data_IF_225073726642
#
_entry.id   IF_225073726642
#
_cell.length_a   1.000
_cell.length_b   1.000
_cell.length_c   1.000
_cell.angle_alpha   90.00
_cell.angle_beta   90.00
_cell.angle_gamma   90.00
#
_symmetry.space_group_name_H-M   'P 1'
#
loop_
_entity.id
_entity.type
_entity.pdbx_description
1 polymer ?
#
# COMPACT_ATOMS: atom_id res chain seq x y z
N UNK A 1 -12.15 16.22 -11.76
CA UNK A 1 -12.59 14.91 -11.17
C UNK A 1 -12.26 14.89 -9.77
N UNK A 2 -13.92 14.87 -8.64
CA UNK A 2 -13.44 14.95 -7.34
C UNK A 2 -12.38 14.17 -6.80
N UNK A 3 -11.74 15.21 -5.66
CA UNK A 3 -10.92 13.46 -4.94
C UNK A 3 -9.53 13.25 -5.86
N UNK A 4 -9.22 13.87 -6.98
CA UNK A 4 -8.05 13.67 -7.93
C UNK A 4 -7.27 15.08 -7.95
N UNK A 5 -6.03 15.05 -7.97
CA UNK A 5 -5.35 16.44 -7.82
C UNK A 5 -4.90 16.29 -9.73
N UNK A 6 -4.84 17.68 -9.81
CA UNK A 6 -3.97 17.94 -10.86
C UNK A 6 -2.83 18.34 -10.85
N UNK A 7 -1.33 18.33 -11.33
CA UNK A 7 -0.42 18.81 -10.47
C UNK A 7 -0.08 19.84 -12.01
N UNK A 8 0.55 20.97 -11.44
CA UNK A 8 0.81 21.80 -12.30
C UNK A 8 2.89 21.40 -12.71
N UNK A 9 3.08 21.95 -13.68
CA UNK A 9 4.49 21.79 -13.72
C UNK A 9 5.31 21.83 -12.42
N UNK A 10 5.40 23.22 -11.68
CA UNK A 10 6.39 23.26 -10.57
C UNK A 10 5.57 22.00 -9.37
N UNK A 11 4.48 21.96 -9.31
CA UNK A 11 4.07 20.60 -8.39
C UNK A 11 4.23 19.39 -8.86
N UNK A 12 4.28 19.19 -9.79
CA UNK A 12 4.68 17.67 -11.01
C UNK A 12 6.62 17.51 -10.55
N UNK A 13 7.32 18.81 -10.48
CA UNK A 13 8.15 18.97 -10.54
C UNK A 13 8.71 18.30 -8.93
N UNK A 14 8.27 18.97 -7.83
CA UNK A 14 8.37 18.79 -6.73
C UNK A 14 8.26 17.09 -6.51
N UNK A 15 6.73 16.58 -6.99
CA UNK A 15 6.41 15.28 -6.91
C UNK A 15 7.34 14.51 -6.91
N UNK A 16 7.95 14.64 -8.33
CA UNK A 16 9.15 13.57 -8.75
C UNK A 16 10.25 13.61 -7.52
N UNK A 17 10.28 15.48 -7.31
CA UNK A 17 11.87 14.82 -6.18
C UNK A 17 11.46 14.42 -5.21
N UNK A 18 10.06 14.44 -4.64
CA UNK A 18 10.08 13.30 -2.94
C UNK A 18 10.45 12.15 -4.05
N UNK A 19 9.28 11.70 -4.91
CA UNK A 19 9.47 10.21 -5.15
C UNK A 19 10.80 9.87 -5.34
N UNK A 20 11.80 10.90 -6.19
CA UNK A 20 13.05 10.51 -5.94
C UNK A 20 14.41 10.27 -4.75
N UNK A 21 13.54 11.23 -3.82
CA UNK A 21 14.23 10.94 -2.27
C UNK A 21 13.42 10.11 -2.02
N UNK A 22 12.78 9.35 -1.84
CA UNK A 22 12.11 8.28 -1.40
C UNK A 22 12.98 6.88 -1.99
N UNK A 23 13.10 6.94 -2.97
CA UNK A 23 13.77 5.79 -4.12
C UNK A 23 15.16 5.81 -3.72
N UNK A 24 16.11 6.68 -3.54
CA UNK A 24 17.42 6.50 -2.63
C UNK A 24 17.70 5.75 -1.67
N UNK A 25 16.68 6.84 -0.63
CA UNK A 25 16.40 5.88 1.11
C UNK A 25 16.26 4.69 0.66
N UNK A 26 15.25 3.80 -0.34
CA UNK A 26 15.30 2.61 -0.28
C UNK A 26 15.78 1.77 -1.46
N UNK A 27 17.17 2.53 -1.77
CA UNK A 27 18.02 2.03 -2.56
C UNK A 27 18.27 0.25 -1.94
N UNK A 28 19.17 0.21 -0.68
CA UNK A 28 19.64 -0.59 -0.26
C UNK A 28 18.72 -1.37 0.72
N UNK A 29 18.69 -2.69 0.30
CA UNK A 29 17.46 -3.35 0.48
C UNK A 29 16.12 -3.74 0.14
N UNK A 30 15.07 -2.73 -0.49
CA UNK A 30 14.39 -3.00 -1.23
C UNK A 30 14.30 -2.85 -2.56
N UNK A 31 13.35 -4.19 -3.39
CA UNK A 31 13.38 -4.09 -4.48
C UNK A 31 11.56 -3.31 -4.81
N UNK A 32 11.77 -2.20 -5.66
CA UNK A 32 10.90 -1.72 -6.73
C UNK A 32 10.30 -2.59 -7.36
N UNK A 33 8.84 -2.72 -7.12
CA UNK A 33 7.41 -3.44 -7.67
C UNK A 33 6.81 -2.92 -8.68
N UNK A 34 5.77 -3.19 -9.65
CA UNK A 34 4.89 -2.30 -10.26
C UNK A 34 3.82 -3.51 -10.23
N UNK A 35 2.44 -2.71 -10.13
CA UNK A 35 1.45 -4.01 -10.19
C UNK A 35 0.58 -3.44 -10.81
N UNK A 36 -0.61 -4.42 -11.61
CA UNK A 36 -1.85 -3.81 -12.62
C UNK A 36 -2.67 -2.81 -11.28
N UNK A 37 -3.40 -2.25 -12.00
CA UNK A 37 -4.58 -1.26 -11.10
C UNK A 37 -5.09 -1.84 -11.08
N UNK A 38 -6.30 -2.88 -12.20
CA UNK A 38 -7.41 -3.40 -12.55
C UNK A 38 -7.08 -4.54 -12.00
N UNK A 39 -8.20 -5.00 -11.41
CA UNK A 39 -8.35 -6.72 -10.76
C UNK A 39 -9.51 -7.24 -11.01
N UNK A 40 -9.99 -8.35 -11.86
CA UNK A 40 -11.24 -9.08 -10.92
C UNK A 40 -11.02 -9.26 -9.29
N UNK A 41 -12.77 -9.01 -9.23
CA UNK A 41 -12.94 -9.15 -7.88
C UNK A 41 -12.89 -10.52 -7.12
N UNK A 42 -12.46 -11.49 -7.76
CA UNK A 42 -11.91 -13.01 -7.10
C UNK A 42 -10.89 -12.24 -6.09
N UNK A 43 -9.99 -11.72 -6.74
CA UNK A 43 -8.56 -11.07 -5.57
C UNK A 43 -9.27 -10.67 -4.71
N UNK A 44 -10.17 -9.68 -4.48
CA UNK A 44 -10.79 -8.67 -3.42
C UNK A 44 -11.73 -9.97 -2.80
N UNK A 45 -12.15 -11.15 -3.07
CA UNK A 45 -12.77 -11.99 -2.28
C UNK A 45 -11.82 -13.17 -1.31
N UNK A 46 -10.84 -13.79 -2.22
CA UNK A 46 -9.68 -14.06 -1.57
C UNK A 46 -9.89 -13.41 -0.43
N UNK A 47 -8.84 -11.98 -0.93
CA UNK A 47 -8.81 -11.38 0.17
C UNK A 47 -8.81 -10.67 1.44
N UNK A 48 -10.45 -10.78 1.13
CA UNK A 48 -11.74 -10.21 1.90
C UNK A 48 -12.07 -9.12 2.07
N UNK A 49 -11.34 -8.67 1.09
CA UNK A 49 -11.84 -6.87 0.79
C UNK A 49 -12.82 -6.70 0.50
N UNK A 50 -13.66 -7.63 -0.48
CA UNK A 50 -14.99 -7.33 -1.56
C UNK A 50 -15.95 -7.25 -0.29
N UNK A 51 -15.78 -8.32 0.91
CA UNK A 51 -16.38 -8.33 2.21
C UNK A 51 -16.83 -7.17 2.72
N UNK A 52 -15.97 -6.48 3.14
CA UNK A 52 -15.29 -5.35 4.06
C UNK A 52 -15.45 -3.93 3.38
N UNK A 53 -14.76 -4.08 2.19
CA UNK A 53 -14.23 -2.84 2.02
C UNK A 53 -15.33 -2.51 0.70
N UNK A 54 -16.19 -3.31 -0.35
CA UNK A 54 -16.68 -2.73 -1.21
C UNK A 54 -16.99 -1.73 -1.56
N UNK A 55 -18.00 -0.78 -0.92
CA UNK A 55 -18.46 0.31 -0.85
C UNK A 55 -17.43 1.45 -1.44
N UNK A 56 -15.88 1.17 -1.06
CA UNK A 56 -15.25 2.30 -1.14
C UNK A 56 -14.12 1.79 -1.91
N UNK A 57 -14.58 0.76 -3.06
CA UNK A 57 -13.78 0.70 -4.06
C UNK A 57 -14.33 1.06 -5.58
N UNK A 58 -13.79 1.15 -6.14
CA UNK A 58 -13.95 1.62 -7.56
C UNK A 58 -14.50 0.59 -8.36
N UNK A 59 -15.83 0.13 -8.60
CA UNK A 59 -16.23 -0.92 -9.43
C UNK A 59 -15.89 -0.40 -10.89
N UNK A 60 -15.70 -1.44 -11.64
CA UNK A 60 -15.58 -1.22 -12.94
C UNK A 60 -16.73 -2.16 -14.10
N UNK A 61 -16.94 -1.86 -14.78
CA UNK A 61 -18.30 -2.85 -15.31
C UNK A 61 -17.23 -3.21 -16.57
N UNK A 62 -17.66 -4.67 -16.26
CA UNK A 62 -16.85 -5.38 -17.90
C UNK A 62 -17.53 -5.96 -19.24
N UNK A 63 -17.96 -5.00 -20.09
CA UNK A 63 -18.92 -4.80 -21.19
C UNK A 63 -18.74 -6.39 -21.89
N UNK A 64 -18.12 -7.43 -21.89
CA UNK A 64 -18.20 -8.80 -21.89
C UNK A 64 -18.74 -9.83 -20.95
N UNK A 65 -19.06 -9.38 -19.89
CA UNK A 65 -19.52 -10.06 -18.89
C UNK A 65 -21.33 -9.83 -18.54
N UNK A 66 -21.64 -8.48 -18.86
CA UNK A 66 -22.08 -7.47 -18.75
C UNK A 66 -22.20 -6.83 -16.63
N UNK A 67 -21.35 -7.53 -16.04
CA UNK A 67 -21.15 -7.51 -14.56
C UNK A 67 -20.05 -6.28 -14.12
N UNK A 68 -20.35 -5.59 -12.50
CA UNK A 68 -19.57 -4.99 -12.28
C UNK A 68 -18.75 -6.29 -11.34
N UNK A 69 -17.53 -6.93 -12.33
CA UNK A 69 -16.88 -7.63 -12.08
C UNK A 69 -15.32 -7.43 -11.71
N UNK A 70 -14.86 -6.57 -11.68
CA UNK A 70 -13.60 -6.02 -11.71
C UNK A 70 -13.44 -4.52 -10.80
N UNK A 71 -12.86 -4.22 -10.08
CA UNK A 71 -12.29 -3.24 -9.38
C UNK A 71 -10.73 -2.24 -9.74
N UNK A 72 -10.52 -0.87 -9.73
CA UNK A 72 -9.21 -0.41 -9.38
C UNK A 72 -8.77 -1.03 -7.81
N UNK A 73 -7.52 -1.05 -7.81
CA UNK A 73 -7.10 -1.13 -6.59
C UNK A 73 -7.32 -0.47 -5.70
N UNK A 74 -8.25 -0.89 -4.25
CA UNK A 74 -7.94 0.82 -3.23
C UNK A 74 -6.22 0.26 -2.13
N UNK A 75 -5.95 -1.17 -2.36
CA UNK A 75 -4.44 -1.37 -1.72
C UNK A 75 -3.52 -2.05 -2.49
N UNK A 76 -2.29 -2.18 -2.32
CA UNK A 76 -1.45 -2.66 -2.74
C UNK A 76 -1.19 -4.54 -2.19
N UNK A 77 -1.58 -4.55 -1.38
CA UNK A 77 -1.30 -5.82 -0.09
C UNK A 77 -1.49 -6.70 -1.23
N UNK A 78 -2.74 -7.61 -1.71
CA UNK A 78 -3.11 -8.31 -2.20
C UNK A 78 -2.32 -8.88 -3.66
N UNK A 79 -1.88 -7.57 -4.26
CA UNK A 79 -0.97 -7.99 -5.31
C UNK A 79 0.30 -7.92 -5.58
N UNK A 80 1.12 -7.85 -4.20
CA UNK A 80 2.28 -7.88 -3.80
C UNK A 80 2.74 -9.61 -3.37
N UNK A 81 1.46 -10.21 -2.56
CA UNK A 81 1.47 -11.16 -2.01
C UNK A 81 0.94 -12.16 -3.29
N UNK A 82 0.23 -11.72 -4.46
CA UNK A 82 0.41 -12.84 -5.63
C UNK A 82 2.06 -12.76 -6.22
N UNK A 83 2.74 -11.70 -6.34
CA UNK A 83 3.85 -11.14 -6.96
C UNK A 83 4.92 -12.34 -6.13
N UNK A 84 4.87 -12.11 -4.90
CA UNK A 84 5.57 -13.16 -4.19
C UNK A 84 5.22 -14.72 -4.59
N UNK A 85 4.05 -14.78 -4.80
CA UNK A 85 3.86 -16.31 -4.66
C UNK A 85 3.84 -16.57 -5.97
N UNK A 86 4.36 -15.78 -7.05
CA UNK A 86 5.04 -16.62 -8.44
C UNK A 86 6.01 -17.33 -8.29
N UNK A 87 7.31 -17.02 -7.40
CA UNK A 87 8.47 -17.24 -7.38
C UNK A 87 8.43 -18.42 -6.56
N UNK A 88 9.95 -19.47 -6.73
CA UNK A 88 10.03 -20.30 -5.11
C UNK A 88 11.10 -19.30 -4.44
N UNK A 89 10.98 -19.27 -3.25
CA UNK A 89 12.01 -18.30 -2.14
C UNK A 89 12.14 -19.73 -1.20
N UNK A 90 13.78 -19.19 -1.16
CA UNK A 90 14.43 -19.52 -0.36
C UNK A 90 14.12 -18.92 1.27
N UNK A 91 14.23 -19.41 2.39
CA UNK A 91 14.29 -19.11 3.98
C UNK A 91 15.41 -17.87 3.62
N UNK A 92 17.00 -18.39 3.00
CA UNK A 92 17.69 -17.81 2.87
C UNK A 92 18.34 -16.23 2.98
N UNK A 93 16.81 -16.09 1.65
CA UNK A 93 16.33 -15.20 0.79
C UNK A 93 15.72 -14.02 1.65
N UNK A 94 15.38 -14.02 2.96
CA UNK A 94 14.55 -13.50 3.67
C UNK A 94 15.70 -12.39 4.58
N UNK A 95 15.26 -11.55 4.82
CA UNK A 95 14.00 -10.78 4.41
C UNK A 95 13.93 -10.48 2.84
N UNK A 96 12.58 -10.73 2.40
CA UNK A 96 12.40 -9.91 1.12
C UNK A 96 11.68 -8.66 1.43
N UNK A 97 11.89 -7.64 0.45
CA UNK A 97 11.42 -6.14 0.99
C UNK A 97 10.87 -6.16 -0.42
N UNK A 98 9.64 -6.08 -0.82
CA UNK A 98 8.53 -5.06 -2.05
C UNK A 98 8.70 -3.63 -2.01
N UNK A 99 8.84 -3.04 -3.08
CA UNK A 99 8.20 -1.47 -2.62
C UNK A 99 7.76 -1.10 -3.46
N UNK A 100 6.89 0.07 -3.45
CA UNK A 100 6.11 0.26 -4.66
C UNK A 100 5.63 1.83 -4.94
N UNK A 101 5.39 2.77 -5.54
CA UNK A 101 4.30 3.83 -5.77
C UNK A 101 3.73 3.90 -6.27
N UNK A 102 2.71 2.71 -6.87
CA UNK A 102 1.56 2.55 -7.88
C UNK A 102 0.41 3.72 -6.64
N UNK A 103 -0.06 3.87 -8.19
CA UNK A 103 -1.58 4.86 -7.87
C UNK A 103 -2.71 4.34 -7.29
N UNK A 104 -3.28 4.23 -6.23
CA UNK A 104 -4.69 3.61 -5.60
C UNK A 104 -5.51 4.52 -5.70
N UNK A 105 -6.87 3.65 -5.87
CA UNK A 105 -8.09 4.62 -5.83
C UNK A 105 -9.04 4.24 -4.89
N UNK A 106 -9.89 4.97 -3.96
CA UNK A 106 -10.95 4.64 -2.94
C UNK A 106 -12.16 5.25 -3.42
N UNK A 107 -13.01 5.10 -3.66
CA UNK A 107 -14.47 5.15 -3.62
C UNK A 107 -14.87 6.54 -2.42
N UNK A 108 -14.04 7.48 -1.84
CA UNK A 108 -14.30 8.12 -0.46
C UNK A 108 -15.74 8.78 -0.89
N UNK A 109 -16.46 9.20 -0.11
CA UNK A 109 -17.29 10.01 0.14
C UNK A 109 -17.43 11.31 -0.37
N UNK A 110 -18.56 11.81 -0.91
CA UNK A 110 -17.82 13.26 -1.25
C UNK A 110 -17.96 14.23 -0.35
N UNK A 111 -18.51 14.02 1.01
CA UNK A 111 -18.46 15.09 1.85
C UNK A 111 -17.16 14.64 2.72
N UNK A 112 -16.27 13.69 2.52
CA UNK A 112 -15.36 13.37 3.34
C UNK A 112 -14.16 13.60 2.54
N UNK A 113 -14.20 14.62 1.38
CA UNK A 113 -12.94 15.00 0.43
C UNK A 113 -12.01 15.80 0.94
N UNK A 114 -10.85 15.92 1.54
CA UNK A 114 -10.45 17.51 2.08
C UNK A 114 -9.24 17.48 1.14
N UNK A 115 -8.80 18.58 0.63
CA UNK A 115 -7.60 19.28 -0.06
C UNK A 115 -6.90 17.94 -0.62
N UNK A 116 -5.73 17.92 -0.37
CA UNK A 116 -4.79 16.44 -0.28
C UNK A 116 -4.61 15.18 0.67
N UNK A 117 -5.17 16.15 1.65
CA UNK A 117 -5.09 14.90 2.87
C UNK A 117 -6.03 13.78 2.27
N UNK A 118 -7.45 14.29 1.88
CA UNK A 118 -8.72 12.82 1.70
C UNK A 118 -8.93 13.04 0.35
N UNK A 119 -8.33 12.08 -0.73
CA UNK A 119 -8.71 12.50 -2.03
C UNK A 119 -8.91 11.12 -2.36
N UNK A 120 -9.71 10.71 -3.39
CA UNK A 120 -9.66 9.03 -4.01
C UNK A 120 -8.65 9.00 -4.93
N UNK A 121 -8.06 9.47 -5.24
CA UNK A 121 -6.41 9.00 -6.40
C UNK A 121 -5.62 9.66 -5.54
N UNK A 122 -4.32 8.65 -5.28
CA UNK A 122 -3.31 9.01 -4.47
C UNK A 122 -2.34 7.62 -4.73
N UNK A 123 -0.91 8.33 -4.78
CA UNK A 123 0.03 7.10 -4.46
C UNK A 123 0.95 7.33 -3.02
N UNK A 124 1.31 5.85 -2.53
CA UNK A 124 1.72 5.92 -1.48
C UNK A 124 2.89 5.02 -1.67
N UNK A 125 4.60 5.42 -0.93
CA UNK A 125 5.22 4.39 -0.76
C UNK A 125 5.15 3.57 0.08
N UNK A 126 4.64 2.45 -0.56
CA UNK A 126 4.15 1.43 0.21
C UNK A 126 4.99 -0.02 -0.01
N UNK A 127 5.32 -0.93 0.92
CA UNK A 127 6.53 -1.66 1.58
C UNK A 127 5.83 -2.75 2.17
N UNK A 128 5.79 -4.46 1.79
CA UNK A 128 5.60 -5.58 1.60
C UNK A 128 7.10 -6.31 2.26
N UNK A 129 6.89 -6.96 3.71
CA UNK A 129 8.15 -7.40 4.14
C UNK A 129 7.68 -8.75 4.24
N UNK A 130 8.36 -9.92 3.68
CA UNK A 130 8.79 -11.35 3.87
C UNK A 130 9.30 -11.39 4.79
N UNK A 131 9.28 -12.38 5.69
CA UNK A 131 10.79 -12.64 6.73
C UNK A 131 10.25 -13.46 7.41
N UNK A 132 11.06 -14.25 8.18
CA UNK A 132 10.89 -15.26 9.31
C UNK A 132 10.82 -14.56 10.54
N UNK A 133 9.96 -15.24 11.67
CA UNK A 133 9.48 -14.98 12.89
C UNK A 133 10.85 -14.55 13.39
N UNK A 134 11.59 -14.86 13.35
CA UNK A 134 12.68 -14.46 14.38
C UNK A 134 13.88 -13.66 14.27
N UNK A 135 13.12 -12.72 12.54
CA UNK A 135 13.81 -11.80 12.34
C UNK A 135 12.70 -10.36 12.47
N UNK A 136 11.66 -10.37 13.04
CA UNK A 136 10.68 -9.28 13.14
C UNK A 136 11.21 -8.17 13.84
N UNK A 137 11.73 -8.78 15.18
CA UNK A 137 12.12 -7.44 15.70
C UNK A 137 13.14 -6.57 15.64
N UNK A 138 14.35 -7.27 14.66
CA UNK A 138 15.45 -6.46 14.05
C UNK A 138 14.63 -5.63 12.82
N UNK A 139 13.64 -6.40 12.22
CA UNK A 139 12.86 -5.48 10.91
C UNK A 139 12.11 -4.08 11.19
N UNK A 140 11.53 -4.94 12.58
CA UNK A 140 10.39 -3.69 12.85
C UNK A 140 11.74 -2.27 13.51
N UNK A 141 12.73 -2.50 14.55
CA UNK A 141 13.21 -2.06 14.87
C UNK A 141 14.12 -1.11 13.73
N UNK A 142 14.82 -1.40 12.51
CA UNK A 142 15.00 -0.87 11.40
C UNK A 142 13.96 0.28 10.82
N UNK A 143 12.95 -0.34 10.60
CA UNK A 143 11.45 0.18 9.66
C UNK A 143 11.49 1.55 10.85
N UNK A 144 10.82 1.49 11.79
CA UNK A 144 10.92 2.94 13.34
C UNK A 144 11.98 3.49 12.43
N UNK A 145 13.43 3.06 12.95
CA UNK A 145 14.27 4.30 12.71
C UNK A 145 14.27 4.84 11.43
N UNK A 146 14.41 4.03 10.22
CA UNK A 146 13.73 4.69 8.69
C UNK A 146 13.00 5.91 8.87
N UNK A 147 11.82 5.42 9.41
CA UNK A 147 10.60 6.46 9.51
C UNK A 147 10.59 7.64 10.26
N UNK A 148 11.20 7.36 11.42
CA UNK A 148 11.85 8.50 12.10
C UNK A 148 13.20 9.56 11.85
N UNK A 149 13.69 8.73 11.22
CA UNK A 149 14.81 9.60 10.50
C UNK A 149 14.28 10.16 9.25
N UNK A 150 12.95 9.96 8.46
CA UNK A 150 12.25 10.21 7.57
C UNK A 150 11.70 11.44 7.79
N UNK A 151 10.61 11.16 8.72
CA UNK A 151 10.03 12.16 9.61
C UNK A 151 11.26 13.86 9.53
N UNK A 152 11.75 13.40 10.61
CA UNK A 152 13.19 14.57 10.93
C UNK A 152 13.73 14.99 9.53
N UNK A 153 13.82 14.57 8.50
CA UNK A 153 14.32 15.30 7.47
C UNK A 153 12.91 16.69 6.86
N UNK A 154 11.96 16.33 7.12
CA UNK A 154 10.79 17.24 7.28
C UNK A 154 10.44 17.88 8.27
N UNK A 155 11.27 18.20 9.28
CA UNK A 155 11.00 19.03 10.59
C UNK A 155 10.05 18.65 11.48
N UNK A 156 9.37 17.15 10.80
CA UNK A 156 8.25 16.56 11.73
C UNK A 156 8.39 15.63 12.86
N UNK A 157 7.60 15.89 14.10
CA UNK A 157 7.51 15.42 15.24
C UNK A 157 6.36 14.03 14.94
N UNK A 158 6.99 13.34 15.55
CA UNK A 158 6.59 11.97 15.52
C UNK A 158 6.59 10.98 16.69
N UNK A 159 5.41 10.58 17.43
CA UNK A 159 4.88 10.16 18.39
C UNK A 159 4.57 8.62 18.11
N UNK A 160 4.99 7.41 18.35
CA UNK A 160 5.30 6.26 18.36
C UNK A 160 3.74 5.77 19.47
N UNK A 161 2.86 5.14 18.85
CA UNK A 161 1.53 4.41 19.64
C UNK A 161 1.67 2.42 19.07
N UNK A 162 1.88 2.24 20.72
CA UNK A 162 1.66 0.33 20.00
C UNK A 162 0.62 -0.17 20.37
N UNK A 163 -0.46 -0.57 19.23
CA UNK A 163 -1.50 -1.19 19.98
C UNK A 163 -1.37 -2.85 19.63
N UNK A 164 -1.66 -3.08 21.06
CA UNK A 164 -2.41 -4.45 21.16
C UNK A 164 -3.24 -4.79 20.26
N UNK A 165 -3.09 -6.20 20.29
CA UNK A 165 -4.28 -7.43 19.47
C UNK A 165 -5.63 -7.18 20.47
N UNK A 166 -6.83 -6.45 19.77
CA UNK A 166 -8.38 -5.99 20.52
C UNK A 166 -8.50 -7.99 20.53
N UNK A 167 -9.81 -8.07 21.91
CA UNK A 167 -10.31 -8.61 21.78
C UNK A 167 -11.24 -9.56 20.52
N UNK A 168 -11.89 -8.56 19.81
CA UNK A 168 -12.41 -9.18 18.32
C UNK A 168 -11.08 -9.19 17.42
N UNK A 169 -11.35 -9.96 16.87
CA UNK A 169 -9.93 -9.91 16.06
C UNK A 169 -10.44 -11.59 14.87
N UNK A 170 -9.82 -11.08 13.82
CA UNK A 170 -9.71 -12.17 13.00
C UNK A 170 -8.00 -12.65 13.23
N UNK A 171 -8.38 -14.21 12.73
CA UNK A 171 -7.96 -15.13 13.01
C UNK A 171 -7.78 -16.03 14.63
N UNK A 172 -7.21 -16.71 14.68
CA UNK A 172 -6.97 -17.15 16.65
C UNK A 172 -6.10 -16.78 16.73
N UNK A 173 -5.85 -17.91 18.21
CA UNK A 173 -4.37 -17.31 19.05
C UNK A 173 -3.38 -18.24 18.57
N UNK A 174 -3.19 -19.00 17.86
CA UNK A 174 -2.27 -19.63 17.18
C UNK A 174 -2.07 -19.12 15.67
N UNK A 175 -2.07 -17.92 15.54
CA UNK A 175 -1.92 -16.83 14.27
C UNK A 175 -1.22 -16.17 14.34
#
# INVERSE_FOLDING_TARGET
APGAAFWTERGTSLYNTLNQFMRELQRDGYQEIRTPLLYNKGLWEISGHWGKYKENMFLVHNNETGEQDMSLKPMNCPSHHILYGLGKHSYKELPIRYSTYDVLHRNEVSGALSGLTRVRQFSQDDCHIYLMESQIPEEVRRLTEFILGYYRTFGLEATLKFATRPEQRIGDDGM
#
